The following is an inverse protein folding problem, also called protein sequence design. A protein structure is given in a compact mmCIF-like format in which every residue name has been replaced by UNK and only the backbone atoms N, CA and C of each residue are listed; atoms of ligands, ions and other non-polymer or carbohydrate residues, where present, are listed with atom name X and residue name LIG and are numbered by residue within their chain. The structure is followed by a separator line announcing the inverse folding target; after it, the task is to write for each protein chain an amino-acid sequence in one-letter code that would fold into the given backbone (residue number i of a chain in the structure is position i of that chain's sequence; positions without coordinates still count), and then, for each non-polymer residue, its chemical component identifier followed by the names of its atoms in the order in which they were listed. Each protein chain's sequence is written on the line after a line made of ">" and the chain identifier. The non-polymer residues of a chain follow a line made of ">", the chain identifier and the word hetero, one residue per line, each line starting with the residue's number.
data_IF_753146298278
#
_entry.id   IF_753146298278
#
_cell.length_a   1.000
_cell.length_b   1.000
_cell.length_c   1.000
_cell.angle_alpha   90.00
_cell.angle_beta   90.00
_cell.angle_gamma   90.00
#
_symmetry.space_group_name_H-M   'P 1'
#
loop_
_entity.id
_entity.type
_entity.pdbx_description
1 polymer ?
#
# COMPACT_ATOMS: atom_id res chain seq x y z
N UNK A 1 24.25 20.25 33.49
CA UNK A 1 22.36 20.32 32.73
C UNK A 1 22.68 18.32 31.88
N UNK A 2 22.46 17.86 32.45
CA UNK A 2 22.38 16.09 31.63
C UNK A 2 20.94 15.80 31.07
N UNK A 3 21.58 15.84 30.13
CA UNK A 3 20.07 14.91 29.04
C UNK A 3 20.38 13.73 28.95
N UNK A 4 19.07 13.21 29.94
CA UNK A 4 19.24 11.58 30.33
C UNK A 4 18.84 11.13 28.85
N UNK A 5 19.89 10.25 28.49
CA UNK A 5 19.68 9.00 27.71
C UNK A 5 18.20 8.48 28.21
N UNK A 6 17.65 7.65 27.72
CA UNK A 6 16.13 6.79 27.53
C UNK A 6 16.59 5.77 26.57
N UNK A 7 17.32 5.24 27.61
CA UNK A 7 17.93 3.71 26.49
C UNK A 7 16.61 3.48 25.92
N UNK A 8 15.92 3.39 24.78
CA UNK A 8 14.96 2.50 23.64
C UNK A 8 15.37 1.13 24.38
N UNK A 9 14.29 0.41 24.54
CA UNK A 9 14.36 -1.13 24.30
C UNK A 9 14.36 -1.74 23.20
N UNK A 10 15.30 -2.48 23.00
CA UNK A 10 15.50 -3.67 21.61
C UNK A 10 13.50 -4.56 21.83
N UNK A 11 13.31 -4.14 20.83
CA UNK A 11 12.17 -4.93 20.55
C UNK A 11 12.89 -6.16 19.86
N UNK A 12 12.47 -7.35 20.74
CA UNK A 12 13.21 -8.56 19.93
C UNK A 12 11.64 -9.14 19.37
N UNK A 13 11.41 -8.96 18.05
CA UNK A 13 11.57 -10.15 16.92
C UNK A 13 11.45 -9.39 15.43
N UNK A 14 12.28 -9.93 14.59
CA UNK A 14 13.20 -9.46 13.37
C UNK A 14 12.01 -10.15 12.20
N UNK A 15 11.11 -9.28 11.71
CA UNK A 15 10.57 -9.20 10.45
C UNK A 15 11.48 -8.62 9.29
N UNK A 16 11.69 -9.82 8.79
CA UNK A 16 13.19 -9.31 8.09
C UNK A 16 12.64 -7.99 7.25
N UNK A 17 14.25 -7.62 6.76
CA UNK A 17 14.38 -6.09 5.76
C UNK A 17 13.20 -6.55 4.81
N UNK A 18 12.41 -6.33 4.02
CA UNK A 18 11.80 -5.93 3.26
C UNK A 18 12.69 -4.82 2.31
N UNK A 19 13.47 -5.21 1.92
CA UNK A 19 14.42 -4.23 1.15
C UNK A 19 13.05 -3.64 -0.23
N UNK A 20 13.18 -2.21 0.79
CA UNK A 20 12.06 -1.47 -0.78
C UNK A 20 13.50 -1.14 -1.59
N UNK A 21 13.38 -1.75 -2.67
CA UNK A 21 14.45 -1.64 -3.47
C UNK A 21 14.47 0.03 -4.06
N UNK A 22 15.13 0.56 -4.01
CA UNK A 22 15.66 2.35 -4.10
C UNK A 22 14.66 2.85 -5.44
N UNK A 23 13.64 3.04 -5.62
CA UNK A 23 12.75 3.53 -6.92
C UNK A 23 11.66 2.70 -7.18
N UNK A 24 11.09 2.14 -5.98
CA UNK A 24 10.10 0.82 -6.61
C UNK A 24 9.12 1.44 -5.64
N UNK A 25 7.76 1.30 -6.65
CA UNK A 25 6.82 2.24 -6.54
C UNK A 25 5.38 1.19 -5.60
N UNK A 26 4.49 1.82 -5.40
CA UNK A 26 3.45 1.63 -3.98
C UNK A 26 2.33 0.08 -4.84
N UNK A 27 2.22 0.17 -6.34
CA UNK A 27 1.83 -0.86 -6.66
C UNK A 27 2.96 -2.00 -6.84
N UNK A 28 3.93 -1.68 -7.00
CA UNK A 28 5.00 -3.01 -7.18
C UNK A 28 5.42 -3.61 -6.07
N UNK A 29 5.57 -2.58 -5.22
CA UNK A 29 5.93 -3.41 -3.71
C UNK A 29 4.53 -4.40 -2.97
N UNK A 30 3.37 -3.85 -3.13
CA UNK A 30 2.16 -4.74 -3.30
C UNK A 30 2.30 -6.20 -3.94
N UNK A 31 2.43 -6.07 -5.08
CA UNK A 31 2.39 -6.97 -6.01
C UNK A 31 3.57 -7.64 -6.06
N UNK A 32 4.61 -7.83 -5.60
CA UNK A 32 6.32 -8.54 -5.22
C UNK A 32 5.92 -9.01 -3.56
N UNK A 33 5.17 -8.26 -2.58
CA UNK A 33 4.74 -9.02 -1.26
C UNK A 33 3.81 -10.33 -1.47
N UNK A 34 2.96 -9.63 -2.48
CA UNK A 34 1.71 -11.01 -2.54
C UNK A 34 2.45 -12.41 -3.50
N UNK A 35 3.06 -12.05 -4.07
CA UNK A 35 3.88 -13.32 -5.08
C UNK A 35 4.85 -13.62 -3.98
N UNK A 36 5.56 -12.86 -3.09
CA UNK A 36 6.64 -13.56 -2.02
C UNK A 36 5.65 -14.54 -1.55
N UNK A 37 4.51 -13.82 -0.39
CA UNK A 37 3.56 -15.22 0.31
C UNK A 37 3.00 -15.96 -1.07
N UNK A 38 3.08 -16.18 -1.90
CA UNK A 38 1.92 -17.44 -2.66
C UNK A 38 0.96 -17.10 -3.05
N UNK A 39 0.32 -15.58 -2.43
CA UNK A 39 -0.98 -15.30 -2.80
C UNK A 39 -1.27 -14.96 -4.18
N UNK A 40 -2.32 -15.44 -4.43
CA UNK A 40 -3.39 -14.91 -5.82
C UNK A 40 -4.27 -13.68 -5.56
N UNK A 41 -4.49 -13.11 -6.79
CA UNK A 41 -5.26 -11.44 -6.86
C UNK A 41 -6.48 -12.02 -5.62
N UNK A 42 -6.98 -13.48 -6.23
CA UNK A 42 -8.55 -13.54 -5.69
C UNK A 42 -8.60 -13.95 -4.15
N UNK A 43 -7.21 -14.56 -3.56
CA UNK A 43 -6.80 -14.14 -2.36
C UNK A 43 -7.11 -13.09 -1.20
N UNK A 44 -6.89 -11.63 -2.11
CA UNK A 44 -6.74 -10.42 -1.46
C UNK A 44 -8.07 -10.19 -1.87
N UNK A 45 -8.36 -10.10 -2.72
CA UNK A 45 -10.08 -9.31 -3.05
C UNK A 45 -10.94 -10.23 -2.28
N UNK A 46 -11.06 -11.46 -1.72
CA UNK A 46 -11.43 -11.99 -0.93
C UNK A 46 -11.81 -11.74 0.70
N UNK A 47 -10.47 -11.11 0.83
CA UNK A 47 -10.16 -10.96 2.33
C UNK A 47 -10.46 -9.19 2.39
N UNK A 48 -10.20 -8.43 2.06
CA UNK A 48 -10.63 -7.04 1.49
C UNK A 48 -12.08 -6.37 0.82
N UNK A 49 -12.92 -7.48 0.34
CA UNK A 49 -14.20 -7.62 -0.67
C UNK A 49 -13.69 -6.31 -1.49
N UNK A 50 -12.94 -6.18 -2.28
CA UNK A 50 -12.95 -5.48 -3.24
C UNK A 50 -12.74 -6.41 -4.68
N UNK A 51 -13.21 -6.29 -6.21
CA UNK A 51 -13.08 -7.29 -6.81
C UNK A 51 -11.52 -7.19 -7.16
N UNK A 52 -11.04 -8.53 -7.96
CA UNK A 52 -9.73 -9.16 -8.23
C UNK A 52 -9.07 -7.87 -9.40
N UNK A 53 -10.17 -7.17 -9.99
CA UNK A 53 -10.03 -6.11 -11.24
C UNK A 53 -9.26 -5.34 -10.39
N UNK A 54 -9.90 -4.70 -9.38
CA UNK A 54 -9.44 -2.97 -8.69
C UNK A 54 -8.40 -3.74 -7.58
N UNK A 55 -7.96 -4.57 -7.26
CA UNK A 55 -7.02 -5.10 -6.61
C UNK A 55 -5.62 -4.87 -8.11
N UNK A 56 -6.10 -5.26 -9.18
CA UNK A 56 -5.31 -5.24 -10.38
C UNK A 56 -4.71 -3.98 -10.71
N UNK A 57 -5.77 -2.79 -10.81
CA UNK A 57 -5.56 -1.59 -10.99
C UNK A 57 -4.82 -0.61 -9.90
N UNK A 58 -4.58 -1.29 -8.79
CA UNK A 58 -3.79 -0.80 -7.52
C UNK A 58 -2.05 -1.52 -7.85
N UNK A 59 -2.13 -2.68 -8.19
CA UNK A 59 -0.52 -2.86 -8.40
C UNK A 59 -0.18 -2.47 -9.80
N UNK A 60 -0.96 -2.49 -10.92
CA UNK A 60 -1.14 -1.70 -12.44
C UNK A 60 -0.80 0.49 -11.93
N UNK A 61 -1.25 0.39 -10.70
CA UNK A 61 -0.88 2.02 -10.35
C UNK A 61 -1.62 2.72 -11.36
N UNK A 62 -2.88 2.61 -11.93
CA UNK A 62 -4.27 2.75 -12.18
C UNK A 62 -4.57 3.73 -11.89
N UNK A 63 -4.25 4.74 -10.71
CA UNK A 63 -5.40 4.98 -9.69
C UNK A 63 -6.36 5.74 -9.97
N UNK A 64 -6.33 6.40 -11.80
CA UNK A 64 -7.43 7.19 -11.98
C UNK A 64 -8.35 6.99 -12.40
N UNK A 65 -8.50 5.57 -12.11
CA UNK A 65 -9.80 4.59 -11.65
C UNK A 65 -10.23 4.86 -10.63
N UNK A 66 -10.21 5.12 -9.95
CA UNK A 66 -10.65 5.26 -8.31
C UNK A 66 -11.53 6.64 -8.34
N UNK A 67 -12.53 6.59 -7.22
CA UNK A 67 -13.33 7.44 -7.40
C UNK A 67 -12.66 8.97 -7.15
N UNK A 68 -11.86 8.57 -5.76
CA UNK A 68 -11.21 9.36 -5.38
C UNK A 68 -9.71 8.94 -4.34
N UNK A 69 -9.09 9.41 -3.92
CA UNK A 69 -7.80 9.21 -3.20
C UNK A 69 -8.28 8.41 -1.67
N UNK A 70 -8.79 8.77 -1.13
CA UNK A 70 -9.21 8.14 -0.19
C UNK A 70 -9.45 6.61 -0.24
N UNK A 71 -10.37 5.93 -1.50
CA UNK A 71 -10.42 4.88 -1.49
C UNK A 71 -9.24 4.14 -1.57
N UNK A 72 -8.36 4.87 -2.06
CA UNK A 72 -7.31 4.24 -2.83
C UNK A 72 -6.32 4.00 -1.64
N UNK A 73 -5.95 5.17 -0.80
CA UNK A 73 -5.03 4.42 0.28
C UNK A 73 -6.26 4.06 1.09
N UNK A 74 -7.45 3.84 1.43
CA UNK A 74 -7.82 3.07 2.17
C UNK A 74 -7.70 1.40 1.48
N UNK A 75 -7.51 1.22 0.52
CA UNK A 75 -7.06 -0.15 -0.09
C UNK A 75 -5.84 -0.52 -0.25
N UNK A 76 -5.09 0.61 0.23
CA UNK A 76 -3.56 -0.01 0.17
C UNK A 76 -2.92 -0.29 1.47
N UNK A 77 -3.76 0.73 2.47
CA UNK A 77 -3.48 -0.04 4.03
C UNK A 77 -4.22 -1.28 3.90
N UNK A 78 -5.49 -1.76 3.83
CA UNK A 78 -6.04 -3.01 3.76
C UNK A 78 -5.17 -3.97 2.94
N UNK A 79 -5.13 -4.02 2.00
CA UNK A 79 -3.88 -4.86 0.87
C UNK A 79 -2.49 -5.12 2.35
N UNK A 80 -2.20 -3.83 2.36
CA UNK A 80 -0.58 -3.99 2.97
C UNK A 80 -0.46 -4.72 4.35
N UNK A 81 -1.62 -4.43 4.54
CA UNK A 81 -1.53 -5.82 6.24
C UNK A 81 -1.63 -6.86 5.88
N UNK A 82 -2.57 -7.38 5.00
CA UNK A 82 -2.62 -8.94 3.96
C UNK A 82 -0.99 -9.92 4.04
N UNK A 83 -0.28 -8.56 3.46
CA UNK A 83 0.26 -9.14 2.81
C UNK A 83 1.96 -8.42 3.48
N UNK A 84 1.61 -8.25 5.35
CA UNK A 84 2.45 -8.28 6.33
C UNK A 84 3.48 -6.86 5.99
N UNK A 85 3.41 -5.80 5.36
CA UNK A 85 4.06 -4.46 4.69
C UNK A 85 3.90 -3.28 5.79
N UNK A 86 4.62 -2.54 5.92
CA UNK A 86 4.23 -1.50 7.15
C UNK A 86 3.01 -0.55 5.81
N UNK A 87 1.56 -0.58 6.68
CA UNK A 87 0.52 0.38 6.03
C UNK A 87 1.07 1.78 5.71
N UNK A 88 1.36 2.55 6.48
CA UNK A 88 1.14 4.02 6.72
C UNK A 88 2.42 4.33 5.68
N UNK A 89 4.00 3.25 6.08
CA UNK A 89 5.18 3.51 4.72
C UNK A 89 4.33 3.40 3.32
N UNK A 90 3.77 2.56 3.05
CA UNK A 90 3.03 2.65 1.91
C UNK A 90 2.39 3.93 1.21
N UNK A 91 1.31 4.04 2.22
CA UNK A 91 0.18 5.05 2.05
C UNK A 91 0.97 6.20 2.04
N UNK A 92 2.19 6.81 3.12
CA UNK A 92 3.08 7.83 2.34
C UNK A 92 3.55 8.07 0.85
N UNK A 93 4.45 6.69 0.47
CA UNK A 93 4.83 6.44 -0.86
C UNK A 93 3.85 7.10 -1.85
N UNK A 94 2.76 6.51 -1.72
CA UNK A 94 1.71 6.63 -2.41
C UNK A 94 1.23 8.29 -2.81
N UNK A 95 1.28 8.85 -1.16
CA UNK A 95 0.80 9.79 -1.21
C UNK A 95 1.99 10.91 -2.37
N UNK A 96 3.29 10.63 -2.17
CA UNK A 96 4.02 11.16 -3.08
C UNK A 96 3.91 10.68 -4.47
N UNK A 97 3.42 9.88 -4.97
CA UNK A 97 3.34 9.14 -6.34
C UNK A 97 2.33 10.07 -6.84
N UNK A 98 1.12 10.31 -5.99
CA UNK A 98 -0.37 10.77 -6.46
C UNK A 98 -0.03 12.19 -6.58
N UNK A 99 0.79 13.03 -5.55
CA UNK A 99 0.95 14.24 -5.92
C UNK A 99 1.93 14.35 -7.18
N UNK A 100 3.21 14.06 -7.12
CA UNK A 100 4.10 14.16 -8.62
C UNK A 100 3.11 13.25 -10.13
N UNK A 101 2.10 12.86 -9.94
CA UNK A 101 0.98 12.24 -11.10
C UNK A 101 0.15 13.21 -11.84
N UNK A 102 -0.18 13.96 -10.66
CA UNK A 102 -1.37 15.31 -11.07
C UNK A 102 -2.65 14.66 -11.44
N UNK A 103 -3.05 13.62 -10.65
CA UNK A 103 -3.72 12.91 -11.04
C UNK A 103 -5.44 13.51 -10.90
N UNK A 104 -5.97 13.40 -12.12
CA UNK A 104 -7.54 14.52 -12.51
C UNK A 104 -8.61 13.57 -11.85
N UNK A 105 -9.02 13.10 -10.75
CA UNK A 105 -10.06 12.56 -9.90
C UNK A 105 -11.22 12.65 -10.49
N UNK A 106 -11.94 12.46 -11.34
CA UNK A 106 -12.85 12.64 -12.00
C UNK A 106 -14.19 12.03 -11.09
N UNK A 107 -15.37 12.95 -10.86
CA UNK A 107 -16.11 12.15 -10.07
C UNK A 107 -16.81 11.63 -11.11
N UNK A 108 -16.20 10.34 -11.07
CA UNK A 108 -16.93 8.95 -11.54
C UNK A 108 -18.68 8.43 -10.84
N UNK A 109 -19.32 8.62 -11.50
CA UNK A 109 -20.31 8.23 -11.11
C UNK A 109 -20.70 6.36 -10.10
N UNK A 110 -19.64 5.87 -9.31
CA UNK A 110 -20.16 5.04 -8.57
C UNK A 110 -21.68 4.98 -7.88
N UNK A 111 -22.27 5.52 -7.95
CA UNK A 111 -23.18 6.10 -6.92
C UNK A 111 -24.74 6.02 -7.92
N UNK A 112 -24.61 5.33 -9.38
CA UNK A 112 -25.91 4.85 -9.90
C UNK A 112 -26.16 3.13 -9.70
#
# INVERSE_FOLDING_TARGET
>A
MLTAELARPALPMDLGDIAVAPGASCGALLAAARVERGLELSDIARVTRFSEAFIAVIEAEDYAEFAAPIYLMGAVRAYARIVDLDAEVLVELLRGEIAAREISWRRSGWLA
#
